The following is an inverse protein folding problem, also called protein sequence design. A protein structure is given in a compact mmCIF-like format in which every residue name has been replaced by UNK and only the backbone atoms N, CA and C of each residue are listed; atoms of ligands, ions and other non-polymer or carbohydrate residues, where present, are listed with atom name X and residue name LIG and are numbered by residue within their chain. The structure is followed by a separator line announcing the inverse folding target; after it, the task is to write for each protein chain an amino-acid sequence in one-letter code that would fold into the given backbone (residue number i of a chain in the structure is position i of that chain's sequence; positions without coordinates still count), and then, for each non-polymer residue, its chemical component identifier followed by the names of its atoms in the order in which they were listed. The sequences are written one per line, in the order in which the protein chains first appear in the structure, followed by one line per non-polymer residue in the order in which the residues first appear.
data_IF_214115219429
#
_entry.id   IF_214115219429
#
_cell.length_a   1.000
_cell.length_b   1.000
_cell.length_c   1.000
_cell.angle_alpha   90.00
_cell.angle_beta   90.00
_cell.angle_gamma   90.00
#
_symmetry.space_group_name_H-M   'P 1'
#
loop_
_entity.id
_entity.type
_entity.pdbx_description
1 polymer ?
#
# COMPACT_ATOMS: atom_id res chain seq x y z
N UNK A 1 -26.26 -9.49 1.55
CA UNK A 1 -25.45 -10.76 2.10
C UNK A 1 -25.10 -11.08 3.87
N UNK A 2 -25.00 -12.10 4.06
CA UNK A 2 -25.79 -11.82 5.35
C UNK A 2 -24.69 -12.72 6.18
N UNK A 3 -23.87 -11.98 6.46
CA UNK A 3 -22.15 -12.21 7.11
C UNK A 3 -21.64 -11.46 8.14
N UNK A 4 -20.84 -11.92 9.33
CA UNK A 4 -20.29 -10.84 9.85
C UNK A 4 -19.19 -10.64 10.18
N UNK A 5 -18.82 -9.48 10.42
CA UNK A 5 -17.51 -8.83 9.95
C UNK A 5 -16.58 -8.47 11.26
N UNK A 6 -15.20 -8.56 11.13
CA UNK A 6 -14.29 -8.86 11.71
C UNK A 6 -13.12 -7.70 11.67
N UNK A 7 -13.39 -6.93 12.90
CA UNK A 7 -11.78 -6.01 13.01
C UNK A 7 -11.21 -6.07 14.21
N UNK A 8 -9.74 -5.84 13.83
CA UNK A 8 -8.84 -5.56 14.99
C UNK A 8 -8.12 -4.25 15.13
N UNK A 9 -7.93 -3.89 16.01
CA UNK A 9 -7.18 -2.31 15.88
C UNK A 9 -6.43 -2.20 17.12
N UNK A 10 -5.59 -1.12 17.82
CA UNK A 10 -4.71 -0.78 18.73
C UNK A 10 -5.66 -0.86 20.09
N UNK A 11 -6.70 -0.48 19.82
CA UNK A 11 -7.64 -0.45 20.34
C UNK A 11 -8.98 -1.19 21.25
N UNK A 12 -8.95 -2.26 20.35
CA UNK A 12 -9.47 -3.41 20.65
C UNK A 12 -10.38 -4.29 19.40
N UNK A 13 -10.98 -5.64 19.48
CA UNK A 13 -11.16 -6.28 18.94
C UNK A 13 -13.22 -6.48 18.46
N UNK A 14 -13.43 -6.01 17.44
CA UNK A 14 -14.95 -6.08 17.70
C UNK A 14 -15.60 -7.19 16.61
N UNK A 15 -16.64 -7.23 16.15
CA UNK A 15 -16.94 -8.44 15.22
C UNK A 15 -18.78 -7.86 15.02
N UNK A 16 -19.41 -7.54 13.53
CA UNK A 16 -20.71 -6.78 13.91
C UNK A 16 -21.21 -8.62 13.29
N UNK A 17 -22.06 -8.62 14.27
CA UNK A 17 -22.97 -9.78 13.24
C UNK A 17 -23.79 -9.67 12.56
N UNK A 18 -24.05 -10.06 11.35
CA UNK A 18 -25.30 -9.95 10.12
C UNK A 18 -26.43 -8.57 10.71
N UNK A 19 -27.25 -9.75 11.45
CA UNK A 19 -28.67 -8.82 12.02
C UNK A 19 -28.47 -8.07 13.93
N UNK A 20 -27.56 -8.17 14.04
CA UNK A 20 -27.00 -8.19 15.68
C UNK A 20 -26.17 -6.33 16.02
N UNK A 21 -25.78 -5.67 17.23
CA UNK A 21 -25.29 -4.84 17.11
C UNK A 21 -23.71 -5.40 17.28
N UNK A 22 -23.00 -4.62 16.85
CA UNK A 22 -21.43 -5.11 17.03
C UNK A 22 -21.05 -5.06 18.35
N UNK A 23 -19.92 -5.61 18.49
CA UNK A 23 -20.22 -6.04 20.29
C UNK A 23 -18.35 -6.42 20.07
N UNK A 24 -17.94 -5.70 21.36
CA UNK A 24 -16.16 -5.82 21.65
C UNK A 24 -16.24 -7.28 21.86
N UNK A 25 -14.60 -8.06 21.74
CA UNK A 25 -14.48 -9.30 21.82
C UNK A 25 -13.08 -9.43 22.38
N UNK A 26 -12.91 -10.52 22.82
CA UNK A 26 -11.22 -10.82 23.25
C UNK A 26 -10.62 -11.00 21.94
N UNK A 27 -9.66 -10.73 21.86
CA UNK A 27 -8.69 -12.08 20.50
C UNK A 27 -8.57 -13.35 20.32
N UNK A 28 -9.19 -14.09 21.90
CA UNK A 28 -9.43 -15.58 21.94
C UNK A 28 -10.91 -15.35 21.14
N UNK A 29 -11.58 -15.29 21.91
CA UNK A 29 -12.97 -15.09 21.44
C UNK A 29 -12.95 -14.68 19.30
N UNK A 30 -12.50 -13.44 18.90
CA UNK A 30 -12.32 -13.92 17.77
C UNK A 30 -11.86 -14.71 16.99
N UNK A 31 -10.51 -15.36 17.41
CA UNK A 31 -10.23 -16.01 16.70
C UNK A 31 -11.03 -17.08 16.83
N UNK A 32 -11.75 -17.58 17.78
CA UNK A 32 -12.08 -18.89 18.06
C UNK A 32 -13.50 -18.27 16.94
N UNK A 33 -14.55 -17.80 16.29
CA UNK A 33 -15.37 -17.34 15.95
C UNK A 33 -15.33 -17.33 14.32
N UNK A 34 -13.71 -16.55 13.86
CA UNK A 34 -13.14 -16.41 12.90
C UNK A 34 -13.34 -18.24 12.59
N UNK A 35 -12.84 -18.99 12.86
CA UNK A 35 -12.50 -20.48 12.57
C UNK A 35 -13.48 -21.59 12.44
N UNK A 36 -14.97 -21.02 13.22
CA UNK A 36 -16.38 -21.54 12.80
C UNK A 36 -16.74 -21.00 11.54
N UNK A 37 -16.82 -19.42 11.44
CA UNK A 37 -17.54 -19.31 10.66
C UNK A 37 -16.86 -18.45 9.44
N UNK A 38 -16.80 -18.15 8.39
CA UNK A 38 -16.18 -17.03 7.17
C UNK A 38 -16.83 -15.78 7.81
N UNK A 39 -15.66 -14.51 7.62
CA UNK A 39 -16.24 -13.41 8.39
C UNK A 39 -15.67 -12.54 7.22
N UNK A 40 -16.76 -11.24 7.06
CA UNK A 40 -15.69 -9.93 5.98
C UNK A 40 -14.26 -9.36 6.75
N UNK A 41 -13.32 -9.22 5.97
CA UNK A 41 -12.41 -8.72 6.44
C UNK A 41 -11.88 -7.31 6.08
N UNK A 42 -11.40 -6.67 6.48
CA UNK A 42 -10.39 -5.94 4.99
C UNK A 42 -8.85 -5.45 5.94
N UNK A 43 -8.10 -6.68 4.54
CA UNK A 43 -6.69 -6.64 4.77
C UNK A 43 -6.54 -8.17 6.31
N UNK A 44 -6.73 -9.12 5.47
CA UNK A 44 -6.61 -10.25 7.02
C UNK A 44 -5.12 -10.35 6.88
N UNK A 45 -4.53 -10.59 6.76
CA UNK A 45 -3.19 -10.51 7.05
C UNK A 45 -2.86 -9.12 8.09
N UNK A 46 -3.07 -8.17 7.81
CA UNK A 46 -3.06 -6.99 9.25
C UNK A 46 -4.21 -7.59 10.41
N UNK A 47 -5.27 -8.25 10.17
CA UNK A 47 -5.91 -8.47 10.99
C UNK A 47 -5.39 -9.93 11.91
N UNK A 48 -4.74 -10.61 11.03
CA UNK A 48 -4.26 -11.71 11.51
C UNK A 48 -3.19 -11.19 12.69
N UNK A 49 -2.13 -10.72 12.54
CA UNK A 49 -0.92 -10.09 13.16
C UNK A 49 -1.44 -8.79 14.08
N UNK A 50 -3.00 -8.72 14.54
CA UNK A 50 -3.41 -7.68 15.29
C UNK A 50 -3.86 -8.56 16.50
N UNK A 51 -4.54 -9.99 16.18
CA UNK A 51 -5.09 -11.04 16.84
C UNK A 51 -3.69 -12.11 17.29
N UNK A 52 -2.67 -11.45 16.64
CA UNK A 52 -1.32 -12.72 16.79
C UNK A 52 -1.49 -13.99 16.71
N UNK A 53 -2.01 -14.06 15.63
CA UNK A 53 -2.71 -15.63 14.98
C UNK A 53 -1.66 -15.50 13.55
N UNK A 54 -1.39 -16.49 13.52
CA UNK A 54 -0.38 -17.11 11.71
C UNK A 54 -0.99 -15.92 10.52
N UNK A 55 -1.72 -17.19 10.35
CA UNK A 55 -3.16 -16.76 8.89
C UNK A 55 -4.55 -16.46 9.30
N UNK A 56 -5.36 -15.82 8.47
CA UNK A 56 -7.13 -15.94 9.05
C UNK A 56 -7.80 -15.91 7.50
N UNK A 57 -8.06 -16.37 7.46
CA UNK A 57 -9.09 -17.36 6.28
C UNK A 57 -10.76 -16.61 6.34
N UNK A 58 -11.09 -16.05 5.43
CA UNK A 58 -12.24 -15.08 5.65
C UNK A 58 -12.72 -14.66 4.04
N UNK A 59 -13.35 -13.87 4.12
CA UNK A 59 -14.25 -12.77 2.60
C UNK A 59 -13.16 -11.71 3.05
N UNK A 60 -12.09 -11.51 2.37
CA UNK A 60 -11.16 -10.34 2.64
C UNK A 60 -11.42 -9.52 1.25
N UNK A 61 -12.16 -8.05 1.69
CA UNK A 61 -12.76 -7.09 0.58
C UNK A 61 -11.77 -6.92 -0.09
N UNK A 62 -10.34 -6.68 -0.01
CA UNK A 62 -9.06 -6.19 -1.06
C UNK A 62 -8.89 -7.32 -2.41
N UNK A 63 -9.66 -8.29 -1.67
CA UNK A 63 -9.35 -9.66 -2.45
C UNK A 63 -10.28 -9.19 -3.63
N UNK A 64 -11.33 -9.17 -3.24
CA UNK A 64 -12.40 -8.43 -3.98
C UNK A 64 -12.65 -7.61 -5.12
N UNK A 65 -12.40 -6.59 -4.23
CA UNK A 65 -11.50 -5.36 -4.72
C UNK A 65 -10.92 -5.27 -6.30
N UNK A 66 -9.85 -6.13 -6.17
CA UNK A 66 -8.56 -6.70 -6.65
C UNK A 66 -9.51 -7.13 -8.01
N UNK A 67 -10.36 -7.92 -7.69
CA UNK A 67 -11.03 -8.53 -8.84
C UNK A 67 -12.01 -7.93 -9.40
N UNK A 68 -12.83 -7.53 -8.41
CA UNK A 68 -13.83 -6.49 -9.61
C UNK A 68 -13.23 -5.29 -10.32
N UNK A 69 -12.32 -4.27 -9.71
CA UNK A 69 -11.64 -3.29 -10.22
C UNK A 69 -9.97 -3.46 -10.48
N UNK A 70 -9.61 -4.40 -11.55
CA UNK A 70 -8.70 -4.64 -11.66
C UNK A 70 -7.52 -3.78 -12.19
N UNK A 71 -6.06 -3.49 -11.30
CA UNK A 71 -5.48 -2.27 -11.74
C UNK A 71 -5.77 -1.34 -11.57
N UNK A 72 -6.94 -0.84 -10.28
CA UNK A 72 -7.29 0.48 -9.67
C UNK A 72 -6.46 0.40 -8.53
N UNK A 73 -6.24 1.54 -7.50
CA UNK A 73 -5.35 1.30 -6.52
C UNK A 73 -6.54 1.76 -5.72
N UNK A 74 -6.17 1.25 -4.42
CA UNK A 74 -6.70 1.24 -2.88
C UNK A 74 -6.00 1.78 -2.17
N UNK A 75 -6.32 2.79 -0.61
CA UNK A 75 -5.63 3.15 0.45
C UNK A 75 -5.95 1.55 1.06
N UNK A 76 -5.27 0.50 1.43
CA UNK A 76 -6.43 -0.79 2.63
C UNK A 76 -6.23 -0.28 3.81
N UNK A 77 -7.45 0.33 3.50
CA UNK A 77 -8.00 0.67 5.08
C UNK A 77 -9.52 1.30 4.71
N UNK A 78 -10.55 1.23 5.74
CA UNK A 78 -11.85 1.71 5.90
C UNK A 78 -12.14 2.82 4.45
N UNK A 79 -11.40 4.03 5.36
CA UNK A 79 -11.64 5.39 4.50
C UNK A 79 -11.23 5.08 3.59
N UNK A 80 -10.14 4.56 2.81
CA UNK A 80 -9.45 4.35 1.73
C UNK A 80 -9.87 3.77 0.94
N UNK A 81 -10.82 2.61 1.10
CA UNK A 81 -11.76 1.91 0.28
C UNK A 81 -12.88 2.53 0.02
N UNK A 82 -13.57 3.22 1.08
CA UNK A 82 -14.55 3.93 0.45
C UNK A 82 -14.67 5.06 -0.26
N UNK A 83 -13.24 5.95 -0.12
CA UNK A 83 -13.14 6.81 -1.35
C UNK A 83 -13.03 5.98 -2.40
N UNK A 84 -12.32 4.98 -2.79
CA UNK A 84 -11.94 4.60 -3.88
C UNK A 84 -13.45 3.53 -4.53
N UNK A 85 -14.29 3.73 -3.84
CA UNK A 85 -15.98 3.18 -4.25
C UNK A 85 -16.91 3.97 -4.33
N UNK A 86 -16.39 5.50 -4.15
CA UNK A 86 -17.11 6.16 -3.64
C UNK A 86 -18.53 6.22 -2.91
N UNK A 87 -18.61 5.35 -1.56
CA UNK A 87 -19.22 5.28 -0.94
C UNK A 87 -19.08 6.21 0.37
N UNK A 88 -19.97 6.20 1.52
CA UNK A 88 -20.04 6.90 3.05
C UNK A 88 -19.03 6.14 3.45
N UNK A 89 -17.89 6.76 4.26
CA UNK A 89 -16.92 6.42 4.86
C UNK A 89 -17.44 5.76 6.51
N UNK A 90 -16.63 5.28 6.94
CA UNK A 90 -16.99 4.72 8.38
C UNK A 90 -17.37 5.99 9.28
N UNK A 91 -18.30 5.83 10.32
CA UNK A 91 -18.45 7.24 10.94
C UNK A 91 -17.50 7.06 11.72
N UNK A 92 -16.61 5.59 12.20
CA UNK A 92 -15.61 5.74 13.82
C UNK A 92 -14.90 4.51 13.09
N UNK A 93 -13.78 4.38 13.75
CA UNK A 93 -13.04 3.51 13.58
C UNK A 93 -13.89 2.03 14.21
N UNK A 94 -14.48 1.78 14.57
CA UNK A 94 -15.60 0.98 15.31
C UNK A 94 -16.91 0.77 14.53
N UNK A 95 -17.17 1.64 13.41
CA UNK A 95 -17.84 1.24 12.88
C UNK A 95 -17.55 0.21 11.53
N UNK A 96 -17.74 -1.19 12.19
CA UNK A 96 -17.33 -2.19 11.61
C UNK A 96 -18.84 -2.95 10.79
N UNK A 97 -19.17 -2.10 10.55
CA UNK A 97 -21.26 -2.33 9.56
C UNK A 97 -20.40 -1.79 8.62
N UNK A 98 -19.38 -0.97 8.24
CA UNK A 98 -18.93 -0.55 7.02
C UNK A 98 -18.67 -1.39 5.55
N UNK A 99 -18.02 -2.59 6.74
CA UNK A 99 -17.47 -3.81 6.03
C UNK A 99 -18.62 -4.45 4.83
N UNK A 100 -19.60 -4.54 5.61
CA UNK A 100 -21.00 -4.79 5.02
C UNK A 100 -21.72 -4.24 3.58
N UNK A 101 -21.16 -2.59 3.88
CA UNK A 101 -21.67 -1.58 2.73
C UNK A 101 -20.81 -2.29 1.44
N UNK A 102 -18.92 -1.48 2.15
CA UNK A 102 -18.41 -2.23 1.08
C UNK A 102 -18.87 -3.31 -0.05
N UNK A 103 -18.97 -4.95 0.99
CA UNK A 103 -18.65 -5.79 0.43
C UNK A 103 -19.92 -5.60 -0.77
N UNK A 104 -20.98 -4.96 -0.24
CA UNK A 104 -22.57 -5.04 -0.85
C UNK A 104 -22.09 -4.05 -2.72
N UNK A 105 -21.34 -2.64 -2.52
CA UNK A 105 -21.37 -1.96 -3.10
C UNK A 105 -20.24 -2.81 -4.45
N UNK A 106 -19.06 -3.73 -3.66
CA UNK A 106 -18.43 -4.31 -4.34
C UNK A 106 -19.48 -5.55 -5.38
N UNK A 107 -20.22 -6.00 -4.32
CA UNK A 107 -20.59 -7.30 -5.78
C UNK A 107 -22.06 -6.44 -6.60
N UNK A 108 -22.71 -5.51 -5.97
CA UNK A 108 -23.50 -4.30 -6.86
C UNK A 108 -22.70 -4.05 -8.03
N UNK A 109 -21.55 -3.33 -8.24
CA UNK A 109 -20.53 -3.27 -9.46
C UNK A 109 -20.32 -4.42 -10.36
N UNK A 110 -20.34 -6.08 -9.64
CA UNK A 110 -20.29 -7.40 -10.20
C UNK A 110 -22.10 -7.37 -11.39
N UNK A 111 -22.99 -6.63 -10.63
CA UNK A 111 -24.02 -6.86 -11.38
C UNK A 111 -24.06 -6.10 -12.36
N UNK A 112 -23.62 -4.99 -12.60
CA UNK A 112 -23.71 -3.97 -13.37
C UNK A 112 -23.70 -4.12 -15.27
N UNK A 113 -24.35 -4.39 -15.81
CA UNK A 113 -24.31 -5.16 -17.23
C UNK A 113 -22.87 -4.06 -17.72
N UNK A 114 -23.04 -3.07 -17.80
CA UNK A 114 -21.95 -2.09 -18.08
C UNK A 114 -20.32 -2.05 -17.59
N UNK A 115 -20.22 -3.10 -16.57
CA UNK A 115 -19.02 -3.30 -16.03
C UNK A 115 -17.96 -3.87 -16.75
N UNK A 116 -17.02 -2.44 -16.83
CA UNK A 116 -15.68 -2.70 -17.68
C UNK A 116 -14.95 -4.05 -17.67
N UNK A 117 -14.45 -4.49 -16.72
CA UNK A 117 -13.97 -5.35 -16.48
C UNK A 117 -14.74 -7.08 -16.72
N UNK A 118 -15.95 -7.19 -16.94
CA UNK A 118 -16.93 -8.05 -17.37
C UNK A 118 -16.16 -9.13 -18.33
N UNK A 119 -15.88 -8.67 -19.28
CA UNK A 119 -14.87 -9.25 -20.35
C UNK A 119 -13.95 -10.18 -19.67
N UNK A 120 -14.32 -11.74 -19.57
CA UNK A 120 -12.69 -12.82 -19.28
C UNK A 120 -13.04 -12.76 -17.82
N UNK A 121 -13.81 -12.10 -16.66
CA UNK A 121 -13.86 -12.57 -15.61
C UNK A 121 -14.55 -13.67 -15.25
N UNK A 122 -15.47 -14.57 -15.87
CA UNK A 122 -16.14 -15.71 -15.65
C UNK A 122 -14.72 -16.80 -15.66
N UNK A 123 -14.08 -16.46 -16.86
CA UNK A 123 -12.55 -17.63 -16.45
C UNK A 123 -11.66 -17.60 -15.29
N UNK A 124 -11.46 -16.12 -15.12
CA UNK A 124 -10.85 -16.35 -14.41
C UNK A 124 -11.55 -16.51 -12.64
N UNK A 125 -12.75 -16.40 -12.61
CA UNK A 125 -13.06 -16.61 -11.48
C UNK A 125 -13.44 -18.52 -10.96
N UNK A 126 -13.41 -18.98 -12.50
CA UNK A 126 -13.31 -20.41 -12.53
C UNK A 126 -11.87 -21.06 -11.93
N UNK A 127 -10.92 -20.18 -12.51
CA UNK A 127 -9.63 -20.72 -12.22
C UNK A 127 -9.40 -20.28 -10.41
N UNK A 128 -9.96 -19.03 -9.69
CA UNK A 128 -9.98 -19.04 -8.44
C UNK A 128 -10.45 -19.98 -7.93
N UNK A 129 -11.83 -20.22 -8.37
CA UNK A 129 -12.63 -21.07 -7.16
C UNK A 129 -12.47 -22.57 -7.49
N UNK A 130 -11.07 -23.17 -8.47
CA UNK A 130 -10.18 -24.13 -8.15
C UNK A 130 -9.24 -24.35 -7.18
N UNK A 131 -8.74 -22.90 -6.83
CA UNK A 131 -8.02 -22.50 -5.77
C UNK A 131 -9.07 -22.21 -4.08
N UNK A 132 -10.30 -22.52 -4.35
CA UNK A 132 -10.78 -22.37 -3.19
C UNK A 132 -10.91 -20.91 -2.86
N UNK A 133 -10.60 -19.82 -3.66
CA UNK A 133 -10.56 -18.76 -3.02
C UNK A 133 -12.39 -18.41 -2.10
N UNK A 134 -12.18 -17.62 -1.07
CA UNK A 134 -13.55 -17.82 -0.93
C UNK A 134 -14.57 -16.99 -0.97
N UNK A 135 -14.49 -15.82 -2.28
CA UNK A 135 -15.73 -14.99 -2.72
C UNK A 135 -16.09 -15.37 -4.11
N UNK A 136 -15.49 -16.72 -4.34
CA UNK A 136 -15.91 -17.20 -5.34
C UNK A 136 -17.43 -18.10 -5.74
N UNK A 137 -18.07 -18.26 -4.37
CA UNK A 137 -19.21 -18.87 -4.42
C UNK A 137 -20.47 -17.62 -4.75
N UNK A 138 -19.96 -16.48 -4.34
CA UNK A 138 -20.56 -15.51 -4.37
C UNK A 138 -20.70 -14.42 -5.24
N UNK A 139 -19.64 -14.75 -6.23
CA UNK A 139 -19.57 -14.32 -8.17
C UNK A 139 -19.97 -15.18 -8.65
N UNK A 140 -20.17 -16.50 -8.07
CA UNK A 140 -20.74 -17.50 -9.77
C UNK A 140 -21.91 -17.43 -9.94
N UNK A 141 -23.03 -16.64 -9.09
CA UNK A 141 -24.13 -16.32 -8.90
C UNK A 141 -24.73 -15.32 -10.31
N UNK A 142 -23.57 -14.35 -10.28
CA UNK A 142 -23.47 -13.11 -10.55
C UNK A 142 -22.98 -12.94 -12.03
N UNK A 143 -21.74 -14.08 -11.88
CA UNK A 143 -21.19 -13.66 -13.70
C UNK A 143 -21.69 -15.14 -14.56
N UNK A 144 -22.64 -14.72 -15.51
CA UNK A 144 -23.21 -15.61 -16.72
C UNK A 144 -21.85 -16.08 -17.14
N UNK A 145 -21.98 -17.36 -18.09
CA UNK A 145 -21.10 -18.16 -18.45
C UNK A 145 -21.27 -17.58 -19.75
N UNK A 146 -19.69 -17.29 -20.74
CA UNK A 146 -19.79 -16.81 -21.66
C UNK A 146 -20.42 -17.77 -22.87
N UNK A 147 -20.94 -16.98 -24.11
CA UNK A 147 -21.33 -18.38 -25.58
C UNK A 147 -20.25 -18.20 -25.86
N UNK A 148 -18.96 -17.53 -26.06
CA UNK A 148 -17.96 -18.52 -26.64
C UNK A 148 -17.03 -17.57 -25.78
N UNK A 149 -15.70 -18.56 -25.96
CA UNK A 149 -14.55 -18.15 -25.18
C UNK A 149 -13.86 -17.01 -25.82
N UNK A 150 -13.62 -16.21 -23.69
CA UNK A 150 -13.71 -14.34 -24.39
C UNK A 150 -11.85 -14.87 -24.15
N UNK A 151 -11.39 -13.72 -25.29
CA UNK A 151 -9.79 -13.38 -25.19
C UNK A 151 -9.34 -13.02 -24.16
N UNK A 152 -8.09 -13.49 -23.87
CA UNK A 152 -7.16 -12.95 -22.48
C UNK A 152 -6.93 -11.82 -22.57
N UNK A 153 -7.00 -11.03 -21.39
CA UNK A 153 -7.14 -9.55 -21.10
C UNK A 153 -5.53 -9.43 -21.62
N UNK A 154 -4.47 -10.29 -21.50
CA UNK A 154 -3.01 -10.07 -21.84
C UNK A 154 -3.09 -10.12 -23.45
N UNK A 155 -4.17 -10.36 -24.31
CA UNK A 155 -3.61 -10.20 -25.76
C UNK A 155 -4.81 -9.01 -26.24
N UNK A 156 -5.00 -8.32 -24.73
CA UNK A 156 -5.79 -7.07 -25.22
C UNK A 156 -5.20 -5.85 -24.53
N UNK A 157 -4.24 -5.70 -23.89
CA UNK A 157 -3.54 -4.94 -23.27
C UNK A 157 -2.91 -4.69 -24.65
N UNK A 158 -1.93 -2.86 -24.84
CA UNK A 158 -1.32 -2.67 -25.82
C UNK A 158 0.26 -3.29 -25.09
N UNK A 159 0.85 -3.41 -26.40
CA UNK A 159 2.67 -3.90 -26.23
C UNK A 159 3.14 -2.60 -24.77
N UNK A 160 3.66 -3.36 -24.00
CA UNK A 160 4.79 -2.40 -23.55
C UNK A 160 6.27 -2.49 -23.84
N UNK A 161 6.85 -1.15 -24.46
CA UNK A 161 8.44 -1.67 -24.48
C UNK A 161 9.06 -1.61 -23.69
N UNK A 162 10.05 -2.26 -23.05
CA UNK A 162 10.98 -2.03 -21.75
C UNK A 162 12.14 -1.23 -22.68
N UNK A 163 11.87 0.26 -21.49
CA UNK A 163 12.61 1.22 -21.92
C UNK A 163 14.56 0.90 -21.54
N UNK A 164 15.09 1.67 -22.47
CA UNK A 164 16.31 1.27 -22.38
C UNK A 164 17.11 1.66 -20.91
N UNK A 165 18.10 0.29 -19.85
CA UNK A 165 18.35 0.37 -19.03
C UNK A 165 19.11 1.86 -18.83
N UNK A 166 18.79 2.57 -18.01
CA UNK A 166 19.20 3.85 -17.21
C UNK A 166 21.10 3.63 -17.22
N UNK A 167 21.36 4.35 -17.90
CA UNK A 167 22.88 4.92 -18.56
C UNK A 167 23.58 4.67 -16.87
N UNK A 168 24.59 4.38 -16.52
CA UNK A 168 25.31 4.27 -15.38
C UNK A 168 25.42 6.09 -14.59
N UNK A 169 24.83 6.11 -13.36
CA UNK A 169 25.05 7.49 -12.76
C UNK A 169 26.73 7.97 -12.72
N UNK A 170 26.68 9.13 -13.44
CA UNK A 170 27.71 10.22 -13.83
C UNK A 170 28.52 9.60 -12.48
N UNK A 171 29.65 9.62 -12.30
CA UNK A 171 30.84 10.45 -11.64
C UNK A 171 31.32 11.91 -11.47
N UNK A 172 30.73 12.06 -10.22
CA UNK A 172 30.92 13.80 -10.58
C UNK A 172 31.88 14.10 -9.35
N UNK A 173 32.89 15.07 -9.35
CA UNK A 173 33.74 15.36 -8.39
C UNK A 173 32.98 16.70 -7.57
N UNK A 174 31.95 16.95 -6.30
CA UNK A 174 32.05 17.91 -5.87
C UNK A 174 33.41 18.54 -4.95
N UNK A 175 33.59 19.98 -5.73
CA UNK A 175 34.03 20.73 -5.03
C UNK A 175 33.58 21.91 -3.84
N UNK A 176 34.11 22.78 -3.12
CA UNK A 176 33.84 22.74 -1.94
C UNK A 176 33.55 24.09 -2.34
N UNK A 177 33.03 25.07 -3.29
CA UNK A 177 32.76 26.12 -3.63
C UNK A 177 31.37 25.73 -4.44
N UNK A 178 31.08 24.61 -4.85
CA UNK A 178 29.77 23.71 -5.24
C UNK A 178 29.14 23.41 -3.95
N UNK A 179 30.03 22.70 -3.09
CA UNK A 179 29.16 22.56 -1.78
C UNK A 179 28.48 23.52 -0.94
N UNK A 180 29.54 24.77 -1.07
CA UNK A 180 28.80 25.93 -0.57
C UNK A 180 27.86 26.71 -1.51
N UNK A 181 27.85 26.93 -2.97
CA UNK A 181 27.13 27.65 -3.51
C UNK A 181 25.25 26.31 -3.48
N UNK A 182 25.75 25.19 -3.28
CA UNK A 182 23.77 24.49 -2.56
C UNK A 182 24.03 24.91 -1.19
N UNK A 183 24.74 24.56 -0.49
CA UNK A 183 24.24 25.14 1.23
C UNK A 183 23.68 26.24 1.28
N UNK A 184 24.40 27.59 0.60
CA UNK A 184 23.92 28.61 0.31
C UNK A 184 22.54 29.16 -0.46
N UNK A 185 21.93 28.16 -1.60
CA UNK A 185 20.79 28.18 -1.71
C UNK A 185 20.14 27.36 -1.27
N UNK A 186 20.41 26.27 -0.24
CA UNK A 186 19.23 25.49 0.89
C UNK A 186 18.83 26.80 1.87
N UNK A 187 19.70 27.23 2.11
CA UNK A 187 19.65 28.42 3.15
C UNK A 187 18.53 29.23 2.98
N UNK A 188 19.10 29.90 1.79
CA UNK A 188 17.91 31.00 1.19
C UNK A 188 18.49 32.12 1.41
N UNK A 189 18.10 33.73 0.78
CA UNK A 189 18.57 35.15 1.15
C UNK A 189 18.38 35.20 2.90
N UNK A 190 19.70 35.91 3.46
CA UNK A 190 19.15 36.61 4.83
C UNK A 190 19.36 35.70 5.35
N UNK A 191 19.87 34.27 5.33
CA UNK A 191 20.66 33.25 6.30
C UNK A 191 21.78 33.51 7.33
N UNK A 192 21.93 33.26 8.40
CA UNK A 192 22.88 33.73 9.26
C UNK A 192 24.14 32.48 8.72
N UNK A 193 25.13 33.18 7.75
CA UNK A 193 26.42 32.01 7.20
C UNK A 193 26.66 31.54 8.77
N UNK A 194 27.04 30.37 8.97
CA UNK A 194 27.80 29.46 10.08
C UNK A 194 28.79 28.97 9.48
N UNK A 195 29.99 29.09 10.08
CA UNK A 195 31.18 28.66 9.52
C UNK A 195 31.65 26.94 9.74
N UNK A 196 31.17 26.62 11.03
CA UNK A 196 30.91 25.72 11.35
C UNK A 196 30.31 24.52 10.68
N UNK A 197 29.04 25.48 10.11
CA UNK A 197 28.13 24.34 9.06
C UNK A 197 28.71 23.92 7.60
N UNK A 198 29.29 24.92 7.05
CA UNK A 198 30.30 24.94 5.97
C UNK A 198 31.55 23.41 6.07
N UNK A 199 32.15 24.13 7.09
CA UNK A 199 33.11 23.23 7.16
C UNK A 199 32.63 21.50 7.78
N UNK A 200 31.22 20.81 8.59
CA UNK A 200 30.69 20.43 8.49
C UNK A 200 30.30 19.78 6.95
N UNK A 201 29.73 20.30 6.16
CA UNK A 201 29.76 20.30 4.64
C UNK A 201 30.44 19.41 3.89
N UNK A 202 31.45 20.55 4.42
CA UNK A 202 33.09 19.85 3.40
C UNK A 202 33.06 18.73 3.62
N UNK A 203 33.38 18.52 5.10
CA UNK A 203 33.92 17.10 5.40
C UNK A 203 32.85 16.07 4.88
N UNK A 204 31.25 16.46 5.02
CA UNK A 204 30.36 14.96 4.60
C UNK A 204 30.54 15.27 3.06
N UNK A 205 30.68 15.79 1.93
CA UNK A 205 31.00 15.80 0.72
C UNK A 205 32.55 14.81 0.49
N UNK A 206 33.31 14.49 0.79
CA UNK A 206 34.20 13.42 0.89
C UNK A 206 33.37 11.86 0.63
N UNK A 207 32.46 12.06 1.57
CA UNK A 207 31.41 10.69 0.84
C UNK A 207 30.71 10.23 -0.46
N UNK A 208 30.50 11.50 -1.05
CA UNK A 208 30.44 11.38 -1.79
C UNK A 208 31.62 11.95 -3.68
N UNK A 209 32.68 11.31 -3.46
CA UNK A 209 33.54 12.02 -3.84
C UNK A 209 34.06 10.53 -5.05
N UNK A 210 34.27 10.23 -6.33
CA UNK A 210 34.98 9.55 -6.81
C UNK A 210 35.72 8.29 -5.91
N UNK A 211 35.33 7.12 -5.79
CA UNK A 211 35.73 5.90 -5.49
C UNK A 211 37.02 5.92 -5.88
N UNK A 212 38.09 5.41 -4.64
CA UNK A 212 39.64 5.11 -5.35
C UNK A 212 40.18 3.86 -5.47
N UNK A 213 39.54 2.84 -5.76
CA UNK A 213 39.37 1.29 -5.72
C UNK A 213 37.92 1.07 -5.91
N UNK A 214 37.56 -0.29 -6.84
CA UNK A 214 36.34 -0.75 -7.24
C UNK A 214 35.43 -1.53 -5.93
N UNK A 215 36.04 -1.70 -4.64
CA UNK A 215 35.59 -2.47 -3.36
C UNK A 215 35.74 -1.76 -2.51
N UNK A 216 36.43 -0.09 -2.43
CA UNK A 216 36.04 0.76 -1.11
C UNK A 216 35.72 1.69 -0.97
N UNK A 217 34.36 1.70 0.46
CA UNK A 217 33.88 2.96 0.29
C UNK A 217 34.59 4.24 0.47
N UNK A 218 33.90 5.44 0.25
CA UNK A 218 34.50 6.58 0.76
C UNK A 218 33.90 6.82 2.28
N UNK A 219 34.33 6.34 3.43
CA UNK A 219 33.77 6.40 4.34
C UNK A 219 34.38 7.69 5.49
N UNK A 220 33.41 8.80 6.15
CA UNK A 220 33.37 10.10 6.71
C UNK A 220 32.66 9.64 8.12
N UNK A 221 33.80 9.98 9.09
CA UNK A 221 33.44 10.31 10.40
C UNK A 221 33.41 11.71 10.40
N UNK A 222 32.24 12.48 10.77
CA UNK A 222 31.92 14.09 10.37
C UNK A 222 31.05 14.59 12.06
N UNK A 223 32.15 15.08 12.99
CA UNK A 223 31.54 15.62 13.95
C UNK A 223 31.04 17.01 14.10
N UNK A 224 29.43 17.10 14.44
CA UNK A 224 29.07 18.17 14.48
C UNK A 224 28.59 19.05 15.82
N UNK A 225 29.25 20.39 16.09
CA UNK A 225 28.53 20.73 17.32
C UNK A 225 27.15 21.23 16.98
N UNK A 226 26.24 21.30 18.78
CA UNK A 226 25.16 21.57 18.53
C UNK A 226 24.22 22.88 17.98
N UNK A 227 22.90 22.93 17.12
CA UNK A 227 22.89 23.95 16.93
C UNK A 227 23.60 24.37 15.16
N UNK A 228 24.47 23.54 14.94
CA UNK A 228 24.95 24.06 13.81
C UNK A 228 24.34 24.00 12.48
N UNK A 229 23.18 23.03 12.06
CA UNK A 229 22.37 23.00 10.60
C UNK A 229 22.93 21.73 10.35
N UNK A 230 23.11 20.80 11.42
CA UNK A 230 23.53 19.32 10.77
C UNK A 230 23.13 18.85 9.32
N UNK A 231 21.66 18.97 9.29
CA UNK A 231 20.42 18.47 8.27
C UNK A 231 20.73 19.30 7.08
N UNK A 232 20.88 20.39 6.74
CA UNK A 232 21.80 20.93 5.76
C UNK A 232 22.75 20.90 5.13
N UNK A 233 23.42 20.79 6.26
CA UNK A 233 25.02 20.21 5.95
C UNK A 233 25.31 18.73 5.26
N UNK A 234 24.83 17.93 5.30
CA UNK A 234 24.65 17.07 4.82
C UNK A 234 24.17 16.50 3.05
N UNK A 235 23.16 17.44 3.65
CA UNK A 235 21.75 17.28 2.06
C UNK A 235 22.51 18.43 1.14
N UNK A 236 23.92 19.69 1.57
CA UNK A 236 24.11 19.80 0.42
C UNK A 236 24.75 19.30 -0.63
N UNK A 237 26.05 18.27 0.17
CA UNK A 237 27.02 17.51 -1.17
C UNK A 237 26.32 16.55 -1.58
N UNK A 238 24.80 15.60 -0.87
CA UNK A 238 23.78 14.49 -1.54
C UNK A 238 23.04 14.90 -2.39
N UNK A 239 22.84 16.50 -2.75
CA UNK A 239 21.83 16.76 -3.37
C UNK A 239 22.14 17.69 -4.74
N UNK A 240 23.39 17.61 -5.23
CA UNK A 240 24.28 18.70 -5.39
C UNK A 240 24.17 17.80 -7.21
#
# INVERSE_FOLDING_TARGET
MSIAALTATHAGVWIAPPDGPVVSVSRGEAIRRAADTPHLLLNAPVIASRLGYPELAGLDLLELFAFIHPARFAVPTPRGLAEALAIDPPTSDTDVGFMGRAAAALLDAADDPAWPARHGAWTVLQSLARQRWSWAPHLARRLRKPESPERSVFTSLPKWEEAAPRPAPRTITLTNEAIDARLDAMLGPGSERREGQRNYAHAAGAASQPRRSPNSPNMVLAEAGTGIGKTLGYLAPASG
#
